data_IF_186551895804
#
_entry.id   IF_186551895804
#
_cell.length_a   1.000
_cell.length_b   1.000
_cell.length_c   1.000
_cell.angle_alpha   90.00
_cell.angle_beta   90.00
_cell.angle_gamma   90.00
#
_symmetry.space_group_name_H-M   'P 1'
#
loop_
_entity.id
_entity.type
_entity.pdbx_description
1 polymer ?
#
# COMPACT_ATOMS: atom_id res chain seq x y z
N UNK A 1 0.87 30.30 3.17
CA UNK A 1 1.61 31.15 3.76
C UNK A 1 3.25 30.74 3.50
N UNK A 2 4.28 31.41 3.77
CA UNK A 2 5.75 31.46 3.82
C UNK A 2 6.65 30.71 4.96
N UNK A 3 7.23 30.12 5.14
CA UNK A 3 8.26 29.70 6.07
C UNK A 3 9.85 29.92 5.78
N UNK A 4 10.68 30.45 6.44
CA UNK A 4 12.13 30.67 6.15
C UNK A 4 12.60 30.69 7.74
N UNK A 5 13.76 30.92 7.49
CA UNK A 5 14.79 30.55 8.58
C UNK A 5 15.08 32.45 8.39
N UNK A 6 15.20 33.22 9.70
CA UNK A 6 16.18 34.25 9.84
C UNK A 6 16.84 34.82 11.19
N UNK A 7 18.00 34.63 10.59
CA UNK A 7 19.03 34.69 11.71
C UNK A 7 19.09 33.01 12.05
N UNK A 8 18.85 32.92 13.65
CA UNK A 8 18.78 31.63 14.10
C UNK A 8 17.29 31.22 14.72
N UNK A 9 16.45 32.24 13.68
CA UNK A 9 14.73 31.83 14.38
C UNK A 9 14.04 31.64 13.40
N UNK A 10 12.84 30.55 13.51
CA UNK A 10 12.51 30.06 12.34
C UNK A 10 10.94 31.45 12.44
N UNK A 11 10.40 32.00 10.73
CA UNK A 11 9.38 32.81 11.03
C UNK A 11 8.40 32.51 9.77
N UNK A 12 7.17 32.65 10.17
CA UNK A 12 6.09 32.36 8.85
C UNK A 12 5.68 33.45 8.83
N UNK A 13 5.68 33.63 7.55
CA UNK A 13 4.51 34.64 7.31
C UNK A 13 3.13 34.57 6.25
N UNK A 14 2.48 35.56 5.90
CA UNK A 14 0.91 35.09 5.40
C UNK A 14 1.37 35.25 4.03
N UNK A 15 0.97 34.88 3.29
CA UNK A 15 1.27 35.24 1.39
C UNK A 15 0.10 35.73 1.15
N UNK A 16 1.04 37.34 0.62
CA UNK A 16 -0.57 37.89 0.22
C UNK A 16 -0.11 39.18 1.03
N UNK A 17 -0.23 40.99 -0.24
CA UNK A 17 0.24 41.98 0.21
C UNK A 17 -0.32 42.39 1.12
N UNK A 18 -1.68 41.90 2.09
CA UNK A 18 -1.88 42.96 2.88
C UNK A 18 -1.23 43.06 3.88
N UNK A 19 -0.36 41.85 4.72
CA UNK A 19 -0.07 42.08 6.04
C UNK A 19 1.84 41.19 5.90
N UNK A 20 2.68 41.83 5.52
CA UNK A 20 3.93 41.60 5.87
C UNK A 20 4.33 41.32 7.75
N UNK A 21 3.76 40.82 7.99
CA UNK A 21 4.52 40.55 9.51
C UNK A 21 5.21 39.60 9.78
N UNK A 22 6.21 39.36 10.01
CA UNK A 22 7.00 37.88 10.02
C UNK A 22 6.13 37.35 11.93
N UNK A 23 5.61 36.08 11.70
CA UNK A 23 5.01 35.58 12.84
C UNK A 23 5.65 34.46 13.20
N UNK A 24 5.99 34.42 14.63
CA UNK A 24 6.64 33.52 15.43
C UNK A 24 5.80 32.61 15.51
N UNK A 25 6.02 31.20 15.17
CA UNK A 25 5.77 30.32 15.09
C UNK A 25 5.00 30.17 16.82
N UNK A 26 5.81 30.44 17.92
CA UNK A 26 5.24 30.26 18.99
C UNK A 26 3.72 30.91 19.20
N UNK A 27 3.52 31.76 18.57
CA UNK A 27 2.41 32.58 18.74
C UNK A 27 0.45 32.21 17.88
N UNK A 28 1.13 31.28 16.80
CA UNK A 28 0.10 29.74 16.23
C UNK A 28 -0.43 28.79 17.03
N UNK A 29 -1.13 28.35 16.77
CA UNK A 29 -2.44 27.51 17.25
C UNK A 29 -1.14 26.04 16.46
N UNK A 30 0.22 25.95 16.47
CA UNK A 30 0.67 25.18 16.13
C UNK A 30 1.47 24.01 17.13
N UNK A 31 0.78 24.08 18.50
CA UNK A 31 1.26 23.31 19.53
C UNK A 31 2.88 23.71 19.93
N UNK A 32 3.35 23.48 21.21
CA UNK A 32 4.29 24.24 21.85
C UNK A 32 5.76 23.32 21.41
N UNK A 33 5.22 22.05 20.85
CA UNK A 33 6.29 20.99 20.30
C UNK A 33 6.97 21.39 18.88
N UNK A 34 5.91 21.61 18.22
CA UNK A 34 6.18 22.06 16.69
C UNK A 34 7.18 23.27 16.75
N UNK A 35 6.12 24.15 17.39
CA UNK A 35 6.69 25.74 17.26
C UNK A 35 8.48 25.75 18.07
N UNK A 36 8.72 25.35 18.86
CA UNK A 36 10.17 24.27 19.71
C UNK A 36 10.68 23.80 18.66
N UNK A 37 10.67 22.62 17.93
CA UNK A 37 11.12 22.12 16.81
C UNK A 37 11.89 22.79 15.64
N UNK A 38 10.69 23.76 15.39
CA UNK A 38 10.90 25.16 14.07
C UNK A 38 11.61 25.92 14.65
N UNK A 39 11.89 26.15 15.93
CA UNK A 39 13.21 27.41 15.95
C UNK A 39 14.67 26.35 16.21
N UNK A 40 14.62 25.00 16.95
CA UNK A 40 15.98 23.94 17.06
C UNK A 40 16.73 24.00 15.56
N UNK A 41 15.61 23.78 14.57
CA UNK A 41 15.92 23.44 13.24
C UNK A 41 16.61 24.65 12.69
N UNK A 42 15.32 26.28 12.55
CA UNK A 42 16.52 27.01 12.23
C UNK A 42 17.86 27.20 13.27
N UNK A 43 17.97 27.09 14.32
CA UNK A 43 19.25 27.57 14.86
C UNK A 43 20.19 26.71 14.11
N UNK A 44 20.22 25.69 13.45
CA UNK A 44 21.08 24.31 13.40
C UNK A 44 20.93 24.32 12.21
N UNK A 45 20.20 25.14 11.07
CA UNK A 45 20.76 25.95 9.87
C UNK A 45 21.31 26.98 9.84
N UNK A 46 21.34 27.76 10.64
CA UNK A 46 22.17 29.39 10.89
C UNK A 46 23.11 28.55 10.75
N UNK A 47 23.67 27.60 11.53
CA UNK A 47 25.18 27.27 12.14
C UNK A 47 25.95 26.51 10.74
N UNK A 48 24.95 25.54 9.83
CA UNK A 48 24.95 24.75 8.80
C UNK A 48 25.69 25.81 7.71
N UNK A 49 25.17 27.08 7.58
CA UNK A 49 25.16 27.87 6.85
C UNK A 49 26.78 28.99 6.89
N UNK A 50 26.71 29.17 8.35
CA UNK A 50 27.77 30.02 8.35
C UNK A 50 29.56 28.68 8.47
N UNK A 51 29.22 27.67 8.76
CA UNK A 51 30.46 26.32 8.53
C UNK A 51 30.33 26.40 6.78
N UNK A 52 29.41 26.48 6.25
CA UNK A 52 29.71 26.59 4.74
C UNK A 52 30.19 28.14 3.89
N UNK A 53 29.55 28.60 4.63
CA UNK A 53 30.46 30.17 4.29
C UNK A 53 32.11 30.13 4.88
N UNK A 54 32.43 29.41 5.78
CA UNK A 54 33.85 29.45 5.87
C UNK A 54 34.48 28.13 5.18
N UNK A 55 33.75 27.77 4.92
CA UNK A 55 34.40 26.45 3.51
C UNK A 55 34.57 25.33 3.70
N UNK A 56 33.88 24.69 4.73
CA UNK A 56 34.17 23.37 5.22
C UNK A 56 33.10 22.33 4.88
N UNK A 57 33.51 21.18 3.94
CA UNK A 57 32.78 20.11 3.38
C UNK A 57 30.90 20.01 4.29
N UNK A 58 29.70 20.17 3.01
CA UNK A 58 29.05 20.19 3.70
C UNK A 58 27.72 19.11 4.05
N UNK A 59 28.77 18.09 4.63
CA UNK A 59 27.93 16.88 4.96
C UNK A 59 27.16 16.90 5.15
N UNK A 60 26.51 17.93 6.40
CA UNK A 60 24.89 17.53 6.70
C UNK A 60 23.72 18.33 6.30
N UNK A 61 24.22 19.49 5.67
CA UNK A 61 23.64 20.29 4.59
C UNK A 61 22.58 19.63 4.09
N UNK A 62 22.20 18.53 3.66
CA UNK A 62 20.86 18.01 3.02
C UNK A 62 20.02 17.49 3.86
N UNK A 63 20.54 16.90 5.59
CA UNK A 63 20.00 16.56 6.20
C UNK A 63 18.86 17.80 7.17
N UNK A 64 19.92 19.14 7.57
CA UNK A 64 18.55 20.42 7.76
C UNK A 64 17.69 20.08 6.67
N UNK A 65 18.19 20.80 5.35
CA UNK A 65 17.20 20.98 4.08
C UNK A 65 15.87 19.86 4.20
N UNK A 66 15.97 18.57 4.33
CA UNK A 66 15.47 17.10 4.58
C UNK A 66 14.26 17.19 5.95
N UNK A 67 14.93 17.61 6.79
CA UNK A 67 14.62 18.11 8.33
C UNK A 67 13.00 19.18 7.96
N UNK A 68 13.83 20.26 7.18
CA UNK A 68 13.15 21.52 7.61
C UNK A 68 11.48 21.46 6.51
N UNK A 69 12.15 20.52 5.71
CA UNK A 69 10.61 19.67 4.38
C UNK A 69 9.61 18.82 5.32
N UNK A 70 10.38 17.97 6.37
CA UNK A 70 9.61 17.47 7.37
C UNK A 70 8.90 18.22 8.37
N UNK A 71 9.20 19.51 8.94
CA UNK A 71 8.39 20.60 9.33
C UNK A 71 7.53 21.43 8.52
N UNK A 72 7.94 22.15 7.47
CA UNK A 72 6.89 22.77 6.89
C UNK A 72 5.55 21.57 6.20
N UNK A 73 6.16 20.12 6.27
CA UNK A 73 4.80 19.50 5.79
C UNK A 73 3.71 19.38 6.98
N UNK A 74 4.67 19.29 8.13
CA UNK A 74 3.62 19.23 9.11
C UNK A 74 2.71 20.38 9.75
N UNK A 75 3.61 21.50 9.59
CA UNK A 75 2.68 23.07 9.42
C UNK A 75 1.71 23.15 8.47
N UNK A 76 2.25 22.89 7.39
CA UNK A 76 0.59 22.51 6.13
C UNK A 76 -0.37 22.15 6.84
N UNK A 77 0.25 20.82 7.09
CA UNK A 77 -1.04 19.84 7.32
C UNK A 77 -1.99 20.08 8.81
N UNK A 78 -1.47 20.68 9.84
CA UNK A 78 -2.04 21.49 10.72
C UNK A 78 -2.75 22.60 10.30
N UNK A 79 -2.23 23.38 9.82
CA UNK A 79 -2.73 24.91 9.37
C UNK A 79 -4.10 24.58 8.42
N UNK A 80 -3.74 23.39 7.07
CA UNK A 80 -5.01 22.83 6.46
C UNK A 80 -4.49 23.64 5.26
N UNK A 81 -3.57 24.58 5.04
CA UNK A 81 -2.95 25.68 3.78
C UNK A 81 -1.55 25.55 3.47
N UNK A 82 -1.58 25.31 2.12
CA UNK A 82 0.09 25.38 1.64
C UNK A 82 0.91 26.47 2.03
N UNK A 83 2.17 25.41 2.82
CA UNK A 83 3.21 26.62 3.00
C UNK A 83 4.65 26.30 1.40
N UNK A 84 4.74 27.76 1.72
CA UNK A 84 5.78 27.87 0.94
C UNK A 84 7.18 27.98 1.45
N UNK A 85 7.79 26.76 1.40
CA UNK A 85 8.88 26.42 2.31
C UNK A 85 10.26 26.94 2.03
N UNK A 86 11.18 28.02 2.14
CA UNK A 86 12.64 28.39 1.53
C UNK A 86 13.55 27.46 2.30
N UNK A 87 14.20 26.59 1.20
CA UNK A 87 15.50 26.21 2.15
C UNK A 87 16.73 26.90 2.71
N UNK A 88 17.39 26.84 3.92
CA UNK A 88 18.48 27.91 4.16
C UNK A 88 19.72 27.59 3.87
N UNK A 89 19.48 26.43 3.13
CA UNK A 89 20.92 26.10 2.28
C UNK A 89 21.21 25.83 1.29
N UNK A 90 19.73 25.88 0.00
CA UNK A 90 19.81 25.93 -1.40
C UNK A 90 19.36 27.24 -1.72
N UNK A 91 18.90 27.98 -0.93
CA UNK A 91 17.67 29.04 -1.21
C UNK A 91 16.44 28.89 -2.47
N UNK A 92 15.97 27.63 -2.20
CA UNK A 92 15.17 26.73 -3.49
C UNK A 92 13.53 27.19 -2.49
N UNK A 93 12.89 28.14 -3.03
CA UNK A 93 11.41 28.18 -2.64
C UNK A 93 10.50 26.47 -3.17
N UNK A 94 10.24 26.02 -2.70
CA UNK A 94 9.17 24.53 -2.66
C UNK A 94 7.88 25.12 -1.91
N UNK A 95 7.07 24.52 -2.32
CA UNK A 95 5.56 24.41 -1.92
C UNK A 95 5.02 22.96 -1.52
N UNK A 96 5.08 23.18 -0.10
CA UNK A 96 4.56 21.98 0.50
C UNK A 96 2.83 22.11 0.36
N UNK A 97 2.42 21.31 -0.07
CA UNK A 97 0.80 21.07 -0.31
C UNK A 97 0.33 20.46 1.39
N UNK A 98 -1.04 21.06 1.90
CA UNK A 98 -1.31 20.42 3.33
C UNK A 98 -1.71 18.74 2.37
N UNK A 99 -1.02 17.82 3.54
CA UNK A 99 -1.65 16.51 3.39
C UNK A 99 -2.94 15.64 3.75
N UNK A 100 -3.43 15.71 2.55
CA UNK A 100 -5.10 15.46 2.83
C UNK A 100 -5.61 14.49 3.28
N UNK A 101 -5.80 14.56 4.62
CA UNK A 101 -6.84 13.39 6.07
C UNK A 101 -7.85 13.04 5.14
N UNK A 102 -7.55 12.16 4.38
CA UNK A 102 -8.22 11.36 3.58
C UNK A 102 -9.17 10.57 4.39
N UNK A 103 -10.00 10.70 5.57
CA UNK A 103 -11.38 9.83 6.06
C UNK A 103 -12.04 9.16 4.76
N UNK A 104 -10.84 8.32 4.48
CA UNK A 104 -11.95 7.46 3.86
C UNK A 104 -12.07 6.29 5.17
N UNK A 105 -13.59 6.56 5.82
CA UNK A 105 -14.43 6.06 6.63
C UNK A 105 -13.97 4.34 6.77
N UNK A 106 -13.50 3.05 7.21
CA UNK A 106 -13.10 2.01 6.80
C UNK A 106 -14.67 1.26 7.02
N UNK A 107 -14.65 0.66 5.49
CA UNK A 107 -15.85 0.32 5.53
C UNK A 107 -16.31 -0.71 6.54
N UNK A 108 -17.37 -1.45 6.61
CA UNK A 108 -17.65 -2.36 7.71
C UNK A 108 -16.77 -3.54 7.56
N UNK A 109 -16.69 -4.09 7.20
CA UNK A 109 -15.81 -5.40 6.22
C UNK A 109 -13.87 -4.96 6.96
N UNK A 110 -13.43 -3.85 6.50
CA UNK A 110 -12.07 -3.16 6.57
C UNK A 110 -12.29 -3.48 8.56
N UNK A 111 -13.41 -3.04 9.36
CA UNK A 111 -13.53 -2.73 10.73
C UNK A 111 -13.51 -4.44 11.50
N UNK A 112 -14.46 -4.66 10.69
CA UNK A 112 -14.16 -6.70 11.21
C UNK A 112 -13.16 -7.37 10.78
N UNK A 113 -12.36 -7.24 10.08
CA UNK A 113 -11.17 -7.99 9.52
C UNK A 113 -9.66 -7.11 9.29
N UNK A 114 -9.91 -5.86 9.97
CA UNK A 114 -8.70 -5.17 10.00
C UNK A 114 -8.37 -4.58 8.77
N UNK A 115 -7.38 -3.57 8.23
CA UNK A 115 -6.84 -3.33 7.30
C UNK A 115 -6.28 -4.13 6.25
N UNK A 116 -6.72 -4.48 5.00
CA UNK A 116 -6.13 -5.28 4.75
C UNK A 116 -4.96 -4.49 3.95
N UNK A 117 -3.63 -4.80 4.76
CA UNK A 117 -2.02 -4.06 4.02
C UNK A 117 -2.40 -4.98 2.79
N UNK A 118 -2.36 -4.65 1.72
CA UNK A 118 -2.18 -5.58 0.45
C UNK A 118 -0.79 -4.69 0.08
N UNK A 119 0.66 -5.83 0.86
CA UNK A 119 1.91 -5.17 1.19
C UNK A 119 2.27 -5.90 -0.21
N UNK A 120 3.29 -5.05 -1.14
CA UNK A 120 3.98 -5.71 -2.20
C UNK A 120 5.16 -6.92 -1.69
N UNK A 121 4.86 -8.07 -0.62
CA UNK A 121 5.44 -9.07 -0.15
C UNK A 121 5.32 -10.24 -1.99
N UNK A 122 6.07 -10.14 -1.81
CA UNK A 122 6.76 -11.47 -2.98
C UNK A 122 5.97 -12.59 -2.47
N UNK A 123 5.44 -12.87 -3.55
CA UNK A 123 4.18 -14.02 -3.97
C UNK A 123 5.20 -14.84 -3.57
N UNK A 124 4.23 -16.13 -2.87
CA UNK A 124 5.02 -17.34 -2.06
C UNK A 124 4.62 -18.17 -3.10
N UNK A 125 5.36 -18.25 -3.90
CA UNK A 125 5.54 -19.73 -5.17
C UNK A 125 5.61 -20.67 -4.45
N UNK A 126 6.41 -21.16 -3.56
CA UNK A 126 6.64 -22.41 -3.27
C UNK A 126 5.17 -22.93 -2.39
N UNK A 127 4.69 -22.16 -1.01
CA UNK A 127 3.84 -22.86 -0.64
C UNK A 127 2.42 -22.79 -1.74
N UNK A 128 2.08 -21.88 -2.24
CA UNK A 128 1.24 -21.44 -2.98
C UNK A 128 1.30 -23.04 -4.33
N UNK A 129 2.05 -23.49 -5.01
CA UNK A 129 2.30 -24.41 -6.01
C UNK A 129 2.32 -25.71 -4.98
N UNK A 130 2.36 -25.96 -3.86
CA UNK A 130 2.19 -27.44 -3.30
C UNK A 130 0.76 -27.15 -3.03
N UNK A 131 0.01 -26.37 -2.53
CA UNK A 131 -1.21 -26.00 -2.41
C UNK A 131 -1.86 -26.15 -3.17
N UNK A 132 -1.86 -26.20 -4.82
CA UNK A 132 -2.48 -26.28 -5.74
C UNK A 132 -2.33 -27.12 -6.29
N UNK A 133 -1.11 -27.96 -6.39
CA UNK A 133 -1.16 -29.76 -6.65
C UNK A 133 -1.97 -30.37 -5.38
N UNK A 134 -1.84 -30.44 -3.97
CA UNK A 134 -3.43 -31.04 -3.35
C UNK A 134 -4.26 -31.14 -3.97
N UNK A 135 -4.37 -29.56 -4.13
CA UNK A 135 -6.29 -29.34 -4.56
C UNK A 135 -6.24 -30.12 -5.93
N UNK A 136 -5.50 -30.58 -6.56
CA UNK A 136 -5.26 -30.97 -7.82
C UNK A 136 -5.62 -32.39 -7.49
N UNK A 137 -4.98 -32.86 -6.79
CA UNK A 137 -4.98 -34.63 -6.76
C UNK A 137 -6.34 -34.84 -6.15
N UNK A 138 -6.86 -33.75 -5.02
CA UNK A 138 -8.22 -34.01 -4.46
C UNK A 138 -9.49 -34.01 -5.59
N UNK A 139 -9.39 -33.30 -6.40
CA UNK A 139 -10.10 -33.51 -7.49
C UNK A 139 -9.83 -34.11 -8.36
N UNK A 140 -9.02 -34.37 -9.12
CA UNK A 140 -8.73 -35.90 -9.52
C UNK A 140 -9.51 -36.90 -8.53
N UNK A 141 -9.31 -37.24 -7.24
CA UNK A 141 -9.55 -38.46 -6.92
C UNK A 141 -11.11 -38.20 -6.76
N UNK A 142 -11.91 -37.29 -6.17
CA UNK A 142 -13.23 -36.96 -6.29
C UNK A 142 -13.91 -37.37 -7.93
N UNK A 143 -13.02 -36.78 -8.44
CA UNK A 143 -13.77 -37.12 -9.97
C UNK A 143 -13.97 -38.66 -10.40
N UNK A 144 -12.17 -39.47 -10.34
CA UNK A 144 -12.57 -40.38 -10.41
C UNK A 144 -13.19 -41.71 -9.81
N UNK A 145 -13.63 -41.04 -8.22
CA UNK A 145 -14.36 -42.10 -7.06
C UNK A 145 -15.57 -41.80 -8.05
N UNK A 146 -16.28 -40.56 -8.01
CA UNK A 146 -17.45 -40.67 -8.74
C UNK A 146 -17.76 -41.66 -9.80
N UNK A 147 -16.12 -41.00 -11.22
CA UNK A 147 -16.81 -42.10 -12.63
C UNK A 147 -16.66 -43.65 -11.99
N UNK A 148 -16.28 -44.08 -11.44
CA UNK A 148 -15.67 -45.87 -11.17
C UNK A 148 -17.24 -45.89 -10.41
N UNK A 149 -17.89 -45.38 -9.40
CA UNK A 149 -19.17 -45.91 -8.84
C UNK A 149 -20.10 -45.43 -9.37
N UNK A 150 -19.91 -44.41 -10.54
CA UNK A 150 -21.04 -44.45 -11.53
C UNK A 150 -20.81 -45.83 -13.11
N UNK A 151 -20.18 -45.84 -13.16
CA UNK A 151 -19.64 -47.00 -14.08
C UNK A 151 -19.92 -48.19 -13.99
N UNK A 152 -19.91 -48.56 -12.24
CA UNK A 152 -20.06 -49.84 -11.69
C UNK A 152 -21.66 -49.94 -11.75
N UNK A 153 -22.73 -49.07 -11.80
CA UNK A 153 -24.27 -49.18 -11.57
C UNK A 153 -24.80 -48.59 -12.64
N UNK A 154 -24.03 -47.90 -13.71
CA UNK A 154 -25.19 -47.07 -14.83
C UNK A 154 -24.07 -46.89 -16.36
N UNK A 155 -24.91 -46.68 -17.76
CA UNK A 155 -24.18 -46.55 -18.50
C UNK A 155 -23.51 -45.18 -18.65
N UNK A 156 -22.23 -45.32 -19.70
CA UNK A 156 -20.58 -44.82 -19.71
C UNK A 156 -21.09 -43.39 -20.12
N UNK A 157 -22.30 -43.06 -20.90
CA UNK A 157 -23.08 -41.97 -21.12
C UNK A 157 -23.23 -40.97 -19.80
N UNK A 158 -24.17 -41.72 -18.72
CA UNK A 158 -24.28 -40.43 -17.24
C UNK A 158 -23.07 -40.47 -16.61
N UNK A 159 -21.56 -41.36 -16.54
CA UNK A 159 -20.31 -41.24 -16.22
C UNK A 159 -20.39 -39.50 -16.76
N UNK A 160 -20.21 -39.25 -17.90
CA UNK A 160 -20.07 -38.24 -18.78
C UNK A 160 -20.73 -36.78 -18.53
N UNK A 161 -22.23 -37.23 -18.59
CA UNK A 161 -23.23 -36.20 -18.36
C UNK A 161 -22.42 -35.64 -16.81
N UNK A 162 -22.67 -36.20 -16.24
CA UNK A 162 -22.46 -36.21 -14.24
C UNK A 162 -21.25 -35.62 -14.13
N UNK A 163 -20.51 -35.93 -14.75
CA UNK A 163 -18.92 -35.07 -14.79
C UNK A 163 -18.55 -34.00 -15.39
N UNK A 164 -19.69 -33.17 -16.41
CA UNK A 164 -19.63 -32.50 -17.19
C UNK A 164 -20.99 -31.33 -16.17
N UNK A 165 -21.44 -31.85 -15.46
CA UNK A 165 -22.43 -30.92 -14.32
C UNK A 165 -21.50 -30.86 -13.23
N UNK A 166 -20.52 -31.45 -12.48
CA UNK A 166 -19.43 -31.00 -11.54
C UNK A 166 -18.79 -30.03 -12.05
N UNK A 167 -18.61 -29.96 -13.27
CA UNK A 167 -17.25 -29.14 -13.68
C UNK A 167 -18.07 -27.90 -13.92
N UNK A 168 -19.04 -28.08 -14.78
CA UNK A 168 -19.95 -26.71 -15.10
C UNK A 168 -20.32 -25.95 -13.80
N UNK A 169 -20.78 -27.05 -12.09
CA UNK A 169 -20.91 -26.08 -11.47
C UNK A 169 -19.89 -25.79 -10.14
N UNK A 170 -18.25 -26.57 -10.93
CA UNK A 170 -17.07 -25.68 -10.11
C UNK A 170 -17.12 -24.38 -11.02
N UNK A 171 -16.82 -24.13 -12.27
CA UNK A 171 -16.36 -23.08 -12.98
C UNK A 171 -17.00 -21.69 -12.17
N UNK A 172 -18.16 -21.00 -12.01
CA UNK A 172 -18.58 -19.91 -10.93
C UNK A 172 -17.69 -19.76 -9.40
N UNK A 173 -17.60 -20.59 -8.99
CA UNK A 173 -16.62 -21.16 -7.69
C UNK A 173 -15.10 -20.34 -8.47
N UNK A 174 -14.80 -21.19 -9.04
CA UNK A 174 -13.36 -20.63 -9.67
C UNK A 174 -13.07 -19.80 -10.13
N UNK A 175 -13.99 -19.35 -10.71
CA UNK A 175 -13.84 -17.41 -11.58
C UNK A 175 -13.86 -16.29 -10.76
N UNK A 176 -14.80 -16.43 -9.39
CA UNK A 176 -14.96 -15.74 -8.16
C UNK A 176 -13.30 -15.63 -7.79
N UNK A 177 -13.15 -16.67 -7.05
CA UNK A 177 -11.85 -17.19 -6.56
C UNK A 177 -10.38 -16.57 -6.93
N UNK A 178 -10.43 -16.48 -8.73
CA UNK A 178 -9.14 -15.77 -9.13
C UNK A 178 -8.92 -14.57 -9.08
N UNK A 179 -10.21 -13.63 -8.33
CA UNK A 179 -9.88 -12.52 -8.16
C UNK A 179 -9.22 -12.65 -6.44
N UNK A 180 -8.98 -12.90 -6.07
CA UNK A 180 -8.44 -13.14 -4.40
C UNK A 180 -7.02 -13.85 -4.88
N UNK A 181 -6.17 -12.66 -4.46
CA UNK A 181 -4.45 -13.44 -4.46
C UNK A 181 -4.02 -14.68 -3.54
N UNK A 182 -4.96 -15.01 -2.45
CA UNK A 182 -4.95 -16.04 -1.81
C UNK A 182 -5.29 -17.45 -2.40
N UNK A 183 -6.60 -17.39 -2.56
CA UNK A 183 -7.41 -18.48 -3.47
C UNK A 183 -6.48 -18.77 -5.04
N UNK A 184 -5.84 -17.70 -5.54
CA UNK A 184 -5.57 -18.18 -6.52
C UNK A 184 -4.69 -19.66 -7.06
N UNK A 185 -4.15 -19.79 -6.22
CA UNK A 185 -3.61 -20.87 -6.18
C UNK A 185 -4.29 -22.38 -5.35
N UNK A 186 -5.29 -22.09 -5.25
CA UNK A 186 -6.69 -23.59 -4.84
C UNK A 186 -7.68 -23.52 -6.26
N UNK A 187 -7.70 -22.21 -6.51
CA UNK A 187 -8.43 -22.24 -7.96
C UNK A 187 -7.75 -23.35 -9.16
N UNK A 188 -6.22 -22.44 -9.56
CA UNK A 188 -5.19 -22.86 -10.29
C UNK A 188 -5.32 -24.69 -10.23
N UNK A 189 -5.04 -25.08 -9.11
CA UNK A 189 -5.50 -26.25 -8.58
C UNK A 189 -6.25 -27.30 -8.96
N UNK A 190 -7.25 -26.89 -8.70
CA UNK A 190 -8.88 -27.45 -9.34
C UNK A 190 -9.03 -27.34 -10.50
N UNK A 191 -8.63 -26.67 -11.12
CA UNK A 191 -8.73 -25.94 -12.73
C UNK A 191 -8.17 -27.37 -13.17
N UNK A 192 -6.94 -27.38 -12.88
CA UNK A 192 -5.96 -27.81 -13.14
C UNK A 192 -6.27 -29.62 -13.26
N UNK A 193 -6.75 -30.10 -12.05
CA UNK A 193 -7.33 -30.89 -11.60
C UNK A 193 -8.40 -31.19 -12.31
N UNK A 194 -9.64 -30.86 -12.44
CA UNK A 194 -10.96 -31.02 -13.28
C UNK A 194 -10.25 -31.20 -14.87
N UNK A 195 -9.26 -30.65 -15.55
CA UNK A 195 -8.93 -31.25 -16.94
C UNK A 195 -8.07 -32.28 -16.87
N UNK A 196 -7.28 -32.40 -15.95
CA UNK A 196 -6.51 -33.73 -15.73
C UNK A 196 -7.57 -34.98 -15.10
N UNK A 197 -8.03 -34.67 -14.50
CA UNK A 197 -9.19 -36.06 -14.02
C UNK A 197 -10.35 -36.19 -15.30
N UNK A 198 -10.20 -35.45 -16.56
CA UNK A 198 -11.26 -35.90 -17.69
C UNK A 198 -10.53 -36.88 -18.33
N UNK A 199 -9.03 -37.13 -18.50
CA UNK A 199 -8.68 -38.49 -19.24
C UNK A 199 -8.92 -39.53 -18.23
N UNK A 200 -9.05 -39.72 -17.02
CA UNK A 200 -9.72 -40.70 -16.18
C UNK A 200 -11.21 -41.32 -16.57
N UNK A 201 -11.79 -40.33 -16.22
CA UNK A 201 -13.32 -40.01 -16.73
C UNK A 201 -13.47 -41.31 -17.94
N UNK A 202 -12.29 -40.47 -18.86
CA UNK A 202 -12.90 -41.05 -20.57
C UNK A 202 -12.62 -42.67 -20.55
N UNK A 203 -11.77 -42.33 -19.72
CA UNK A 203 -10.95 -44.49 -20.03
C UNK A 203 -11.88 -44.74 -18.91
N UNK A 204 -12.61 -44.50 -18.26
CA UNK A 204 -13.66 -45.40 -17.26
C UNK A 204 -14.77 -45.51 -17.91
N UNK A 205 -15.01 -44.25 -18.76
CA UNK A 205 -16.18 -43.98 -19.29
C UNK A 205 -16.31 -44.99 -20.60
N UNK A 206 -15.85 -45.08 -21.49
CA UNK A 206 -14.74 -46.37 -22.42
C UNK A 206 -14.22 -47.71 -22.43
#
# INVERSE_FOLDING_TARGET
>A
MELRVRGERAVLKAHGEAYTREIDPHTLPLGPELADALHEWARVAAAVRRSADAGEPGDVAPVVSHRGRQLAARVATLMGTPVHYIDPVTDEEIVIPPVPVTHTEPTLIQRLFGPVEIGKEPTPWGTGLVVAGFVAAVVITAMLALAVALAEETAGWVVLLASAVVTAGLAPSLWLARRLPILRWIALGAAAGCVLAWFGVLAVAF
#
